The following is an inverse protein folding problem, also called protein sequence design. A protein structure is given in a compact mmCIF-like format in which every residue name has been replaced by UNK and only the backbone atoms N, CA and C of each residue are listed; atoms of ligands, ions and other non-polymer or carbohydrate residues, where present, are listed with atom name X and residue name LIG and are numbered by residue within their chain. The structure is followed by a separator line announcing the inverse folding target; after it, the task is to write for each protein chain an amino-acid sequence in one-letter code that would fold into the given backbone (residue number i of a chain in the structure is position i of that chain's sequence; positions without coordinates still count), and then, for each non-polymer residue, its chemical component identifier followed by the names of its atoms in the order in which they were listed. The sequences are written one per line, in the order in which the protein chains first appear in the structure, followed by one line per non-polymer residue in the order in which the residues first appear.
data_IF_896757716037
#
_entry.id   IF_896757716037
#
_cell.length_a   1.000
_cell.length_b   1.000
_cell.length_c   1.000
_cell.angle_alpha   90.00
_cell.angle_beta   90.00
_cell.angle_gamma   90.00
#
_symmetry.space_group_name_H-M   'P 1'
#
loop_
_entity.id
_entity.type
_entity.pdbx_description
1 polymer ?
#
# COMPACT_ATOMS: atom_id res chain seq x y z
N UNK A 1 -0.37 -7.35 35.71
CA UNK A 1 -1.32 -6.21 34.60
C UNK A 1 -0.79 -7.09 33.12
N UNK A 2 -0.14 -7.99 33.03
CA UNK A 2 0.32 -8.54 31.46
C UNK A 2 -0.98 -9.50 31.25
N UNK A 3 -1.72 -10.07 31.99
CA UNK A 3 -2.90 -11.05 31.35
C UNK A 3 -3.79 -10.19 30.82
N UNK A 4 -4.10 -8.97 30.89
CA UNK A 4 -4.67 -8.62 30.09
C UNK A 4 -4.78 -7.95 28.18
N UNK A 5 -3.54 -7.91 28.42
CA UNK A 5 -3.07 -7.74 27.03
C UNK A 5 -2.96 -8.45 25.93
N UNK A 6 -2.95 -10.30 26.65
CA UNK A 6 -3.68 -11.44 26.19
C UNK A 6 -4.69 -11.46 24.99
N UNK A 7 -5.54 -11.39 26.05
CA UNK A 7 -6.86 -11.39 26.12
C UNK A 7 -7.25 -10.36 25.05
N UNK A 8 -7.10 -9.24 25.48
CA UNK A 8 -7.88 -7.81 23.98
C UNK A 8 -6.59 -8.37 22.90
N UNK A 9 -6.12 -9.05 22.53
CA UNK A 9 -5.02 -9.23 21.43
C UNK A 9 -5.99 -10.89 20.68
N UNK A 10 -6.49 -11.90 21.84
CA UNK A 10 -7.33 -12.70 21.28
C UNK A 10 -8.01 -12.59 20.84
N UNK A 11 -9.37 -11.31 21.59
CA UNK A 11 -10.26 -11.16 21.40
C UNK A 11 -10.57 -10.30 19.74
N UNK A 12 -9.47 -9.39 19.34
CA UNK A 12 -9.41 -9.15 18.04
C UNK A 12 -9.21 -9.66 16.96
N UNK A 13 -8.21 -10.53 17.14
CA UNK A 13 -7.98 -11.73 16.20
C UNK A 13 -9.25 -12.74 15.74
N UNK A 14 -9.61 -13.18 16.88
CA UNK A 14 -11.03 -13.60 17.01
C UNK A 14 -12.20 -12.69 15.95
N UNK A 15 -12.35 -11.36 16.23
CA UNK A 15 -13.39 -10.94 15.73
C UNK A 15 -12.99 -10.51 14.30
N UNK A 16 -11.91 -10.10 14.18
CA UNK A 16 -11.21 -10.28 12.85
C UNK A 16 -11.84 -11.74 11.63
N UNK A 17 -11.10 -12.77 12.58
CA UNK A 17 -11.30 -13.84 11.49
C UNK A 17 -12.98 -13.92 12.02
N UNK A 18 -14.07 -14.18 12.29
CA UNK A 18 -15.41 -13.44 12.17
C UNK A 18 -15.96 -12.83 11.54
N UNK A 19 -15.03 -11.57 11.02
CA UNK A 19 -15.64 -10.55 9.84
C UNK A 19 -14.89 -11.20 8.52
N UNK A 20 -14.18 -11.65 8.52
CA UNK A 20 -13.35 -12.67 7.56
C UNK A 20 -14.61 -13.94 6.73
N UNK A 21 -15.08 -14.51 7.51
CA UNK A 21 -15.58 -15.78 7.37
C UNK A 21 -17.21 -15.08 7.19
N UNK A 22 -17.46 -14.35 7.66
CA UNK A 22 -19.27 -13.42 7.53
C UNK A 22 -18.87 -12.92 5.79
N UNK A 23 -17.64 -12.38 5.45
CA UNK A 23 -17.67 -11.85 4.49
C UNK A 23 -17.08 -13.03 3.40
N UNK A 24 -16.47 -14.09 3.34
CA UNK A 24 -16.67 -15.50 2.52
C UNK A 24 -18.36 -16.00 2.25
N UNK A 25 -18.61 -15.79 3.21
CA UNK A 25 -20.42 -16.68 2.97
C UNK A 25 -21.34 -15.45 2.29
N UNK A 26 -21.06 -14.53 2.06
CA UNK A 26 -22.04 -13.52 1.40
C UNK A 26 -21.47 -13.37 -0.20
N UNK A 27 -20.44 -13.87 -0.53
CA UNK A 27 -19.03 -13.92 -1.83
C UNK A 27 -20.31 -15.61 -2.52
N UNK A 28 -20.79 -16.81 -1.77
CA UNK A 28 -20.90 -17.78 -2.62
C UNK A 28 -22.03 -18.09 -3.79
N UNK A 29 -22.52 -16.87 -4.33
CA UNK A 29 -23.37 -16.67 -5.46
C UNK A 29 -22.44 -15.92 -6.61
N UNK A 30 -21.31 -15.99 -6.86
CA UNK A 30 -20.54 -15.47 -7.95
C UNK A 30 -20.16 -16.66 -9.18
N UNK A 31 -20.67 -15.95 -9.89
CA UNK A 31 -20.58 -17.22 -11.70
C UNK A 31 -18.87 -17.75 -11.51
N UNK A 32 -19.18 -19.00 -11.77
CA UNK A 32 -17.50 -19.77 -12.33
C UNK A 32 -17.00 -19.14 -13.84
N UNK A 33 -16.24 -18.11 -13.05
CA UNK A 33 -15.13 -17.96 -14.06
C UNK A 33 -14.15 -18.68 -14.13
N UNK A 34 -14.30 -19.47 -15.98
CA UNK A 34 -13.14 -20.09 -16.61
C UNK A 34 -11.99 -19.62 -15.77
N UNK A 35 -10.99 -20.75 -15.62
CA UNK A 35 -9.69 -20.53 -15.15
C UNK A 35 -8.74 -20.38 -16.47
N UNK A 36 -8.41 -19.30 -16.61
CA UNK A 36 -7.78 -19.00 -17.74
C UNK A 36 -6.49 -18.24 -17.18
N UNK A 37 -5.37 -18.65 -17.88
CA UNK A 37 -4.10 -17.72 -17.95
C UNK A 37 -4.22 -16.32 -18.55
N UNK A 38 -3.82 -15.39 -17.60
CA UNK A 38 -3.98 -14.24 -18.01
C UNK A 38 -2.28 -13.53 -17.68
N UNK A 39 -2.05 -12.51 -18.15
CA UNK A 39 -0.79 -11.32 -18.21
C UNK A 39 -0.58 -9.75 -18.15
N UNK A 40 -0.25 -9.06 -17.37
CA UNK A 40 -0.47 -7.60 -17.88
C UNK A 40 0.97 -7.13 -17.87
N UNK A 41 0.88 -6.14 -18.64
CA UNK A 41 2.07 -5.27 -18.01
C UNK A 41 1.78 -3.69 -18.33
N UNK A 42 1.51 -3.14 -17.24
CA UNK A 42 1.45 -1.52 -17.36
C UNK A 42 2.53 -0.40 -16.75
N UNK A 43 2.99 0.46 -17.17
CA UNK A 43 3.90 1.60 -17.24
C UNK A 43 2.80 2.87 -16.74
N UNK A 44 3.82 3.69 -15.78
CA UNK A 44 3.07 4.81 -15.21
C UNK A 44 3.81 6.09 -15.38
N UNK A 45 3.56 7.03 -15.56
CA UNK A 45 5.18 8.04 -15.07
C UNK A 45 3.70 9.24 -14.57
N UNK A 46 4.31 9.51 -13.45
CA UNK A 46 3.87 10.33 -12.28
C UNK A 46 4.55 11.24 -11.44
N UNK A 47 3.85 12.82 -11.32
CA UNK A 47 4.39 13.77 -10.82
C UNK A 47 5.55 13.51 -9.59
N UNK A 48 4.78 12.35 -8.50
CA UNK A 48 5.23 12.53 -7.16
C UNK A 48 4.83 10.90 -7.11
N UNK A 49 5.53 9.99 -6.34
CA UNK A 49 5.39 9.01 -5.85
C UNK A 49 4.86 9.14 -4.53
N UNK A 50 3.04 8.49 -3.97
CA UNK A 50 2.60 8.64 -2.95
C UNK A 50 2.05 7.61 -2.02
N UNK A 51 2.46 7.20 -1.27
CA UNK A 51 1.63 5.84 -0.89
C UNK A 51 1.27 5.95 0.41
N UNK A 52 -0.15 5.62 0.65
CA UNK A 52 -1.20 6.03 1.38
C UNK A 52 -1.12 7.04 2.36
N UNK A 53 -1.05 8.23 1.57
CA UNK A 53 -1.11 9.83 1.90
C UNK A 53 0.21 9.91 2.05
N UNK A 54 0.97 8.98 2.21
CA UNK A 54 2.92 9.42 2.78
C UNK A 54 3.39 9.79 1.31
N UNK A 55 4.20 10.56 1.29
CA UNK A 55 5.26 10.97 0.33
C UNK A 55 6.08 10.27 0.35
N UNK A 56 6.73 9.80 -0.95
CA UNK A 56 7.75 8.83 -0.76
C UNK A 56 8.56 9.12 -1.85
N UNK A 57 8.13 9.99 -2.94
CA UNK A 57 9.52 10.94 -3.34
C UNK A 57 8.75 11.81 -4.59
N UNK A 58 9.50 11.65 -5.66
CA UNK A 58 9.27 13.21 -6.56
C UNK A 58 8.98 12.37 -7.66
N UNK A 59 9.27 13.09 -9.21
CA UNK A 59 8.70 11.94 -10.47
C UNK A 59 9.43 10.85 -10.61
N UNK A 60 8.60 10.16 -11.10
CA UNK A 60 8.65 8.63 -10.74
C UNK A 60 8.22 7.87 -12.34
N UNK A 61 9.48 6.94 -13.24
CA UNK A 61 8.33 5.92 -13.85
C UNK A 61 8.08 4.59 -12.98
N UNK A 62 7.27 4.00 -12.83
CA UNK A 62 6.38 3.20 -12.07
C UNK A 62 5.93 1.84 -13.18
N UNK A 63 6.78 0.68 -13.38
CA UNK A 63 6.47 -0.24 -13.95
C UNK A 63 5.65 -1.61 -13.15
N UNK A 64 4.85 -2.16 -13.85
CA UNK A 64 3.51 -2.92 -12.88
C UNK A 64 3.61 -4.51 -14.14
N UNK A 65 3.77 -5.78 -13.62
CA UNK A 65 3.87 -6.81 -14.32
C UNK A 65 2.96 -7.87 -13.56
N UNK A 66 2.11 -8.71 -13.99
CA UNK A 66 1.69 -9.17 -13.57
C UNK A 66 1.48 -10.69 -14.16
N UNK A 67 1.31 -11.93 -13.34
CA UNK A 67 0.77 -12.82 -14.15
C UNK A 67 -0.41 -13.50 -13.47
N UNK A 68 -1.53 -14.34 -13.61
CA UNK A 68 -2.61 -14.99 -12.97
C UNK A 68 -3.33 -16.02 -13.67
N UNK A 69 -3.64 -16.66 -12.97
CA UNK A 69 -4.38 -18.28 -13.51
C UNK A 69 -5.38 -18.96 -12.09
N UNK A 70 -6.20 -19.06 -12.64
CA UNK A 70 -7.53 -19.36 -11.91
C UNK A 70 -7.77 -18.84 -10.22
N UNK A 71 -7.22 -17.60 -10.36
CA UNK A 71 -7.36 -16.85 -9.34
C UNK A 71 -6.21 -16.38 -8.37
N UNK A 72 -5.17 -17.52 -8.52
CA UNK A 72 -3.65 -16.87 -8.46
C UNK A 72 -3.12 -16.39 -9.31
N UNK A 73 -2.37 -15.24 -8.78
CA UNK A 73 -1.50 -14.32 -9.07
C UNK A 73 -0.15 -13.86 -8.67
N UNK A 74 0.85 -13.52 -9.27
CA UNK A 74 2.29 -13.21 -8.96
C UNK A 74 2.34 -11.93 -9.36
N UNK A 75 2.79 -10.76 -8.92
CA UNK A 75 2.73 -9.17 -9.71
C UNK A 75 4.59 -8.74 -9.11
N UNK A 76 5.03 -7.99 -10.04
CA UNK A 76 6.17 -7.23 -9.78
C UNK A 76 5.91 -6.08 -9.81
N UNK A 77 5.77 -4.99 -8.98
CA UNK A 77 6.17 -3.64 -9.24
C UNK A 77 7.43 -2.66 -9.54
N UNK A 78 7.90 -2.04 -10.42
CA UNK A 78 9.20 -1.44 -9.96
C UNK A 78 8.66 0.01 -10.36
N UNK A 79 9.61 0.88 -9.16
CA UNK A 79 9.59 2.58 -9.27
C UNK A 79 11.18 2.68 -9.77
N UNK A 80 11.37 3.47 -10.32
CA UNK A 80 12.61 4.74 -10.45
C UNK A 80 12.04 5.49 -10.90
N UNK A 81 12.26 6.21 -9.45
CA UNK A 81 12.13 7.65 -9.11
C UNK A 81 13.07 8.61 -8.76
N UNK A 82 13.09 9.79 -8.51
CA UNK A 82 13.93 10.96 -8.10
C UNK A 82 13.18 11.15 -6.51
N UNK A 83 14.16 11.33 -5.42
CA UNK A 83 13.56 11.75 -4.35
C UNK A 83 12.87 12.77 -3.94
N UNK A 84 13.34 13.79 -4.83
CA UNK A 84 12.12 14.90 -4.98
C UNK A 84 12.35 16.20 -6.50
N UNK A 85 11.60 17.02 -6.77
CA UNK A 85 11.59 17.83 -8.07
C UNK A 85 13.21 18.31 -8.08
N UNK A 86 14.26 17.90 -7.78
CA UNK A 86 15.93 18.93 -7.96
C UNK A 86 16.54 17.61 -8.49
N UNK A 87 16.29 16.01 -8.49
CA UNK A 87 16.38 14.96 -8.84
C UNK A 87 18.13 14.74 -8.47
N UNK A 88 18.31 15.27 -7.10
CA UNK A 88 19.75 14.71 -6.60
C UNK A 88 19.88 13.77 -6.55
N UNK A 89 18.69 12.80 -6.19
CA UNK A 89 19.01 11.78 -4.94
C UNK A 89 17.91 10.47 -6.02
N UNK A 90 17.79 9.50 -6.11
CA UNK A 90 16.95 8.66 -6.55
C UNK A 90 17.04 7.06 -5.39
N UNK A 91 15.61 7.07 -5.62
CA UNK A 91 14.78 6.29 -4.68
C UNK A 91 14.39 4.48 -5.26
N UNK A 92 14.77 3.87 -5.85
CA UNK A 92 14.63 2.50 -6.60
C UNK A 92 13.81 1.57 -5.46
N UNK A 93 12.72 0.80 -6.31
CA UNK A 93 12.21 0.33 -5.07
C UNK A 93 11.82 -1.21 -6.32
N UNK A 94 12.20 -2.46 -5.72
CA UNK A 94 11.27 -3.26 -6.28
C UNK A 94 10.37 -3.64 -4.97
N UNK A 95 8.73 -3.96 -5.23
CA UNK A 95 8.11 -4.94 -4.94
C UNK A 95 7.58 -6.13 -5.58
N UNK A 96 7.27 -7.45 -4.85
CA UNK A 96 7.07 -8.65 -5.23
C UNK A 96 5.94 -9.09 -4.30
N UNK A 97 4.85 -9.54 -5.05
CA UNK A 97 3.36 -9.71 -4.88
C UNK A 97 2.87 -11.66 -5.15
N UNK A 98 2.62 -11.83 -4.20
CA UNK A 98 1.82 -13.73 -4.20
C UNK A 98 0.06 -13.03 -3.93
N UNK A 99 -0.33 -13.49 -4.51
CA UNK A 99 -1.98 -13.69 -3.80
C UNK A 99 -2.83 -14.32 -4.67
N UNK A 100 -4.07 -14.09 -3.90
CA UNK A 100 -5.40 -15.07 -4.69
C UNK A 100 -6.36 -13.79 -4.75
N UNK A 101 -7.25 -13.55 -5.93
CA UNK A 101 -8.39 -12.50 -5.94
C UNK A 101 -9.26 -13.59 -6.46
N UNK A 102 -10.29 -13.86 -6.22
CA UNK A 102 -11.60 -14.19 -6.75
C UNK A 102 -13.06 -13.37 -5.94
N UNK A 103 -13.92 -13.53 -6.70
CA UNK A 103 -15.56 -12.96 -5.71
C UNK A 103 -15.29 -11.70 -5.20
N UNK A 104 -14.38 -10.76 -5.27
CA UNK A 104 -14.20 -9.64 -4.85
C UNK A 104 -13.47 -9.69 -4.00
N UNK A 105 -13.23 -10.57 -2.85
CA UNK A 105 -11.73 -11.11 -2.26
C UNK A 105 -10.32 -11.15 -2.70
N UNK A 106 -9.42 -10.27 -2.16
CA UNK A 106 -8.04 -10.48 -3.00
C UNK A 106 -7.70 -10.53 -1.39
N UNK A 107 -6.70 -11.51 -1.18
CA UNK A 107 -5.55 -11.87 -0.29
C UNK A 107 -4.04 -11.65 -1.11
N UNK A 108 -3.13 -11.31 -0.36
CA UNK A 108 -2.29 -11.36 -0.89
C UNK A 108 -1.18 -11.04 0.04
N UNK A 109 0.73 -11.14 -0.14
CA UNK A 109 1.58 -11.09 0.38
C UNK A 109 2.47 -9.97 -0.24
N UNK A 110 3.04 -9.09 0.47
CA UNK A 110 3.82 -8.02 -0.29
C UNK A 110 5.56 -8.30 0.60
N UNK A 111 6.20 -8.44 -0.88
CA UNK A 111 7.72 -8.07 -0.08
C UNK A 111 7.90 -6.96 -1.26
N UNK A 112 8.55 -5.82 -0.33
CA UNK A 112 8.91 -4.60 -0.39
C UNK A 112 10.32 -4.56 -0.71
N UNK A 113 11.19 -4.14 -1.47
CA UNK A 113 12.55 -3.94 -1.30
C UNK A 113 13.22 -2.49 -1.81
N UNK A 114 14.07 -2.30 -1.02
CA UNK A 114 14.40 -0.47 -1.12
C UNK A 114 16.33 -1.12 -1.44
N UNK A 115 16.53 -0.42 -2.88
CA UNK A 115 18.15 -0.64 -2.82
C UNK A 115 18.66 0.72 -2.02
N UNK A 116 18.94 0.35 -0.80
CA UNK A 116 19.60 1.38 0.25
C UNK A 116 20.93 0.53 0.77
N UNK A 117 21.38 1.13 1.82
CA UNK A 117 22.57 0.62 2.70
C UNK A 117 21.88 0.87 4.24
N UNK A 118 23.20 -0.28 4.78
CA UNK A 118 22.57 -0.24 6.44
C UNK A 118 23.32 0.64 6.83
N UNK A 119 23.36 0.94 8.04
CA UNK A 119 24.08 2.40 9.43
C UNK A 119 25.44 2.01 8.98
N UNK A 120 26.17 0.20 8.45
CA UNK A 120 27.98 0.40 8.52
C UNK A 120 28.04 0.57 7.04
N UNK A 121 27.41 1.42 6.22
CA UNK A 121 27.46 1.43 4.79
C UNK A 121 27.66 0.20 3.93
N UNK A 122 27.26 -1.06 4.12
CA UNK A 122 26.74 -2.29 3.77
C UNK A 122 25.71 -2.42 2.47
N UNK A 123 25.42 -2.80 1.51
CA UNK A 123 24.00 -2.34 0.83
C UNK A 123 23.74 -3.69 1.68
N UNK A 124 21.88 -3.20 1.38
CA UNK A 124 21.05 -3.72 1.78
C UNK A 124 20.55 -5.10 0.63
N UNK A 125 20.19 -6.12 1.85
CA UNK A 125 20.13 -7.49 0.95
C UNK A 125 18.05 -7.68 0.54
N UNK A 126 18.12 -8.29 -0.21
CA UNK A 126 16.27 -8.49 -0.83
C UNK A 126 16.10 -9.80 -0.01
N UNK A 127 16.54 -10.58 1.27
CA UNK A 127 16.76 -11.62 1.72
C UNK A 127 16.54 -11.06 3.15
N UNK A 128 16.51 -10.12 3.81
CA UNK A 128 16.64 -9.71 5.37
C UNK A 128 15.14 -9.46 5.49
N UNK A 129 14.98 -10.59 6.17
CA UNK A 129 13.66 -10.46 6.99
C UNK A 129 13.27 -10.24 8.56
N UNK A 130 14.65 -9.67 8.84
CA UNK A 130 14.99 -9.46 10.17
C UNK A 130 14.15 -7.78 10.73
N UNK A 131 13.94 -7.59 11.30
CA UNK A 131 13.24 -6.44 12.10
C UNK A 131 14.10 -5.67 12.27
N UNK A 132 14.29 -4.28 11.26
CA UNK A 132 14.54 -3.12 12.07
C UNK A 132 14.12 -2.27 12.19
N UNK A 133 15.08 -1.07 13.21
CA UNK A 133 15.00 0.00 13.86
C UNK A 133 14.55 0.86 12.45
N UNK A 134 13.90 2.33 12.47
CA UNK A 134 13.44 2.65 11.84
C UNK A 134 14.41 3.20 11.12
N UNK A 135 14.41 3.43 9.73
CA UNK A 135 15.29 3.57 8.58
C UNK A 135 16.80 2.82 8.54
N UNK A 136 16.49 1.69 9.48
CA UNK A 136 17.28 0.49 8.70
C UNK A 136 17.19 -0.68 8.11
N UNK A 137 17.53 -1.13 7.54
CA UNK A 137 17.27 -2.32 6.93
C UNK A 137 16.82 -2.43 5.16
N UNK A 138 16.74 -3.03 4.35
CA UNK A 138 16.18 -2.88 2.80
C UNK A 138 14.82 -3.35 2.69
N UNK A 139 14.34 -3.96 3.29
CA UNK A 139 13.00 -5.03 2.96
C UNK A 139 11.99 -4.55 3.80
N UNK A 140 10.74 -4.60 3.25
CA UNK A 140 9.26 -4.98 4.47
C UNK A 140 8.41 -5.95 3.78
N UNK A 141 7.70 -6.45 4.57
CA UNK A 141 6.99 -7.94 4.69
C UNK A 141 5.39 -7.63 4.98
N UNK A 142 4.34 -7.30 4.12
CA UNK A 142 3.24 -6.78 5.00
C UNK A 142 2.07 -8.33 3.54
N UNK A 143 1.40 -8.20 5.04
CA UNK A 143 -0.38 -8.73 4.61
C UNK A 143 -0.91 -7.74 4.72
N UNK A 144 -1.94 -8.65 3.14
CA UNK A 144 -3.02 -7.14 2.67
C UNK A 144 -4.47 -8.27 2.45
N UNK A 145 -5.39 -7.67 2.87
CA UNK A 145 -6.71 -8.51 2.49
C UNK A 145 -7.75 -7.78 2.32
N UNK A 146 -8.01 -7.53 1.23
CA UNK A 146 -8.86 -6.75 0.57
C UNK A 146 -10.32 -7.11 0.43
N UNK A 147 -11.48 -6.53 0.13
CA UNK A 147 -12.88 -6.45 -0.52
C UNK A 147 -13.97 -5.99 -1.35
N UNK A 148 -14.21 -6.22 -2.55
CA UNK A 148 -14.56 -5.43 -2.78
C UNK A 148 -16.61 -5.89 -3.31
N UNK A 149 -17.74 -4.94 -2.84
CA UNK A 149 -18.83 -5.75 -2.53
C UNK A 149 -19.50 -6.48 -3.72
N UNK A 150 -19.15 -4.92 -4.77
CA UNK A 150 -19.92 -5.32 -5.91
C UNK A 150 -19.54 -4.37 -7.21
N UNK A 151 -19.64 -4.78 -8.48
CA UNK A 151 -19.84 -3.20 -9.26
C UNK A 151 -21.17 -2.39 -9.18
N UNK A 152 -21.86 -2.96 -8.65
CA UNK A 152 -23.15 -2.41 -8.61
C UNK A 152 -22.86 -1.40 -6.98
N UNK A 153 -22.48 -2.10 -6.16
CA UNK A 153 -22.04 -1.38 -4.98
C UNK A 153 -20.52 -1.47 -4.88
N UNK A 154 -19.54 -0.13 -5.65
CA UNK A 154 -18.16 -0.51 -5.61
C UNK A 154 -17.33 -0.07 -4.21
N UNK A 155 -17.97 -0.36 -3.44
CA UNK A 155 -17.37 -0.16 -1.42
C UNK A 155 -16.52 -1.10 -1.67
N UNK A 156 -15.05 -0.69 -1.18
CA UNK A 156 -14.38 -1.51 -0.61
C UNK A 156 -13.55 -1.35 0.54
N UNK A 157 -13.06 -1.92 0.82
CA UNK A 157 -12.31 -2.69 2.09
C UNK A 157 -10.70 -2.96 2.05
N UNK A 158 -9.82 -2.33 2.54
CA UNK A 158 -7.88 -2.85 2.83
C UNK A 158 -8.02 -2.64 3.92
N UNK A 159 -7.51 -4.11 4.48
CA UNK A 159 -6.49 -4.12 5.60
C UNK A 159 -5.09 -4.78 5.67
N UNK A 160 -4.62 -4.12 5.57
CA UNK A 160 -2.78 -4.52 5.73
C UNK A 160 -1.72 -4.50 7.19
N UNK A 161 -1.19 -5.23 7.42
CA UNK A 161 -0.12 -5.20 8.62
C UNK A 161 1.09 -5.92 7.99
N UNK A 162 2.07 -5.04 8.61
CA UNK A 162 3.51 -5.39 8.21
C UNK A 162 3.81 -6.42 9.66
N UNK A 163 4.76 -7.47 8.85
CA UNK A 163 5.20 -8.67 9.25
C UNK A 163 6.81 -8.44 9.72
N UNK A 164 7.47 -7.87 8.85
CA UNK A 164 8.79 -7.68 9.24
C UNK A 164 9.67 -6.29 8.36
N UNK A 165 10.94 -6.24 8.68
CA UNK A 165 11.36 -4.94 8.16
C UNK A 165 11.51 -3.52 9.18
N UNK A 166 11.25 -2.85 7.86
CA UNK A 166 11.21 -1.19 8.56
C UNK A 166 10.01 -0.66 9.12
N UNK A 167 9.87 -1.42 10.81
CA UNK A 167 8.52 -1.48 11.08
C UNK A 167 9.00 -1.58 12.47
N UNK A 168 10.04 -1.44 12.97
CA UNK A 168 10.62 -1.16 14.29
C UNK A 168 10.84 0.05 15.01
N UNK A 169 10.48 0.11 16.36
CA UNK A 169 10.57 1.71 17.61
C UNK A 169 11.54 1.29 18.11
N UNK A 170 12.22 2.05 19.55
CA UNK A 170 12.73 1.75 20.18
C UNK A 170 12.17 2.52 21.25
N UNK A 171 12.38 1.55 22.47
CA UNK A 171 11.64 1.68 23.50
C UNK A 171 12.76 1.34 24.94
N UNK A 172 13.54 2.34 25.38
CA UNK A 172 14.42 2.01 26.30
C UNK A 172 16.04 1.42 26.17
N UNK A 173 16.18 1.40 24.74
CA UNK A 173 17.02 0.92 24.19
C UNK A 173 17.11 -0.50 23.55
N UNK A 174 15.54 -0.92 23.54
CA UNK A 174 15.08 -2.27 23.27
C UNK A 174 14.35 -1.81 22.02
N UNK A 175 14.36 -2.49 21.17
CA UNK A 175 13.83 -2.59 19.54
C UNK A 175 12.21 -3.67 19.91
N UNK A 176 11.25 -2.53 19.35
CA UNK A 176 9.95 -3.20 19.36
C UNK A 176 9.21 -3.17 17.86
N UNK A 177 8.48 -4.21 17.12
CA UNK A 177 7.85 -4.38 16.37
C UNK A 177 6.34 -3.49 16.72
N UNK A 178 6.11 -3.02 16.00
CA UNK A 178 4.72 -1.73 15.79
C UNK A 178 3.49 -2.71 15.20
N UNK A 179 3.87 -3.66 14.02
CA UNK A 179 3.22 -4.39 13.39
C UNK A 179 1.85 -3.19 12.68
N UNK A 180 2.83 -2.53 11.79
CA UNK A 180 1.64 -1.31 11.63
C UNK A 180 0.65 -1.76 10.56
N UNK A 181 -0.24 -1.29 11.15
CA UNK A 181 -1.95 -1.98 10.35
C UNK A 181 -2.31 -0.59 9.52
N UNK A 182 -2.60 -0.91 8.70
CA UNK A 182 -3.35 0.26 7.90
C UNK A 182 -4.93 -0.43 7.13
N UNK A 183 -6.06 0.50 7.65
CA UNK A 183 -7.63 0.40 7.00
C UNK A 183 -7.54 1.02 5.99
N UNK A 184 -8.14 0.92 4.72
CA UNK A 184 -8.60 1.49 3.80
C UNK A 184 -10.08 1.12 3.82
N UNK A 185 -10.71 2.84 3.70
CA UNK A 185 -12.14 2.16 3.01
C UNK A 185 -12.48 2.96 1.22
N UNK A 186 -12.73 2.88 0.35
CA UNK A 186 -12.64 2.86 -0.82
C UNK A 186 -14.19 2.86 -1.53
N UNK A 187 -14.41 3.85 -2.22
CA UNK A 187 -15.43 4.24 -3.00
C UNK A 187 -15.29 4.64 -4.53
N UNK A 188 -15.68 3.64 -5.37
CA UNK A 188 -15.54 3.97 -6.83
C UNK A 188 -16.48 4.93 -7.95
N UNK A 189 -16.57 6.00 -7.76
CA UNK A 189 -17.43 6.46 -9.25
C UNK A 189 -17.29 6.82 -10.29
N UNK A 190 -18.66 5.67 -10.96
CA UNK A 190 -17.88 5.83 -12.74
C UNK A 190 -19.20 6.94 -12.75
N UNK A 191 -18.28 8.36 -13.79
CA UNK A 191 -18.88 9.15 -13.78
C UNK A 191 -19.49 8.96 -15.22
N UNK A 192 -19.22 8.24 -15.88
CA UNK A 192 -19.48 7.41 -17.33
C UNK A 192 -18.69 8.27 -18.42
N UNK A 193 -18.45 7.87 -19.65
CA UNK A 193 -17.33 7.87 -20.42
C UNK A 193 -16.11 7.72 -20.24
N UNK A 194 -15.78 6.59 -19.72
CA UNK A 194 -14.26 6.32 -19.29
C UNK A 194 -13.76 7.36 -18.23
N UNK A 195 -14.54 7.72 -17.38
CA UNK A 195 -14.39 8.66 -16.55
C UNK A 195 -14.47 8.20 -14.89
N UNK A 196 -13.48 8.13 -14.14
CA UNK A 196 -14.02 7.31 -12.61
C UNK A 196 -13.12 8.21 -11.62
N UNK A 197 -14.04 8.55 -10.55
CA UNK A 197 -13.46 9.28 -9.27
C UNK A 197 -13.84 8.18 -8.09
N UNK A 198 -12.59 8.04 -7.43
CA UNK A 198 -11.82 6.88 -7.01
C UNK A 198 -12.00 8.19 -5.20
N UNK A 199 -12.69 8.03 -4.34
CA UNK A 199 -12.28 8.29 -3.14
C UNK A 199 -11.93 7.43 -1.85
N UNK A 200 -11.18 7.69 -1.04
CA UNK A 200 -10.65 7.08 -0.07
C UNK A 200 -10.51 7.49 1.05
N UNK A 201 -10.53 6.69 2.03
CA UNK A 201 -10.41 6.83 3.55
C UNK A 201 -9.50 5.91 4.24
N UNK A 202 -7.95 6.46 4.91
CA UNK A 202 -7.20 5.68 4.94
C UNK A 202 -7.01 5.66 6.81
N UNK A 203 -7.31 4.78 7.57
CA UNK A 203 -6.69 4.82 8.91
C UNK A 203 -5.87 4.16 9.70
N UNK A 204 -4.53 4.28 10.40
CA UNK A 204 -4.15 3.26 11.49
C UNK A 204 -4.86 3.53 12.33
N UNK A 205 -5.26 2.18 13.31
CA UNK A 205 -6.00 1.64 14.59
C UNK A 205 -4.99 1.88 15.45
N UNK A 206 -3.75 1.70 15.58
CA UNK A 206 -2.57 1.45 16.38
C UNK A 206 -1.46 2.16 16.18
N UNK A 207 -0.37 2.14 17.04
CA UNK A 207 0.99 3.03 16.86
C UNK A 207 1.37 2.15 15.74
N UNK A 208 2.26 2.56 14.69
CA UNK A 208 2.74 2.37 13.47
C UNK A 208 3.42 3.48 12.66
N UNK A 209 4.10 2.82 11.77
CA UNK A 209 4.57 3.83 10.99
C UNK A 209 4.01 5.08 10.29
N UNK A 210 2.89 4.99 10.27
CA UNK A 210 2.09 6.06 9.91
C UNK A 210 2.26 6.96 10.48
N UNK A 211 2.13 6.86 11.90
CA UNK A 211 2.11 8.06 12.84
C UNK A 211 3.53 8.25 13.45
N UNK A 212 4.41 7.91 12.31
CA UNK A 212 5.51 7.80 13.08
C UNK A 212 5.96 7.08 14.62
N UNK A 213 5.29 6.13 14.83
CA UNK A 213 5.05 5.58 16.16
C UNK A 213 4.70 6.26 17.47
N UNK A 214 4.46 7.40 16.85
CA UNK A 214 3.16 8.03 18.16
C UNK A 214 1.59 7.78 17.45
N UNK A 215 0.89 8.10 19.35
CA UNK A 215 -0.08 7.79 19.25
C UNK A 215 -0.70 6.40 18.92
N UNK A 216 -1.96 5.99 19.59
CA UNK A 216 -2.76 4.82 18.82
C UNK A 216 -3.84 5.09 17.54
N UNK A 217 -4.32 5.70 17.13
CA UNK A 217 -5.14 6.11 16.00
C UNK A 217 -5.02 7.17 15.22
N UNK A 218 -4.69 7.29 14.28
CA UNK A 218 -4.91 8.42 13.54
C UNK A 218 -5.63 7.94 11.90
N UNK A 219 -6.39 9.02 11.47
CA UNK A 219 -6.77 9.04 10.22
C UNK A 219 -5.54 9.88 9.09
N UNK A 220 -4.61 8.81 8.89
CA UNK A 220 -4.11 8.85 7.87
C UNK A 220 -4.06 9.39 5.86
N UNK A 221 -5.25 9.16 5.45
CA UNK A 221 -5.59 9.28 3.99
C UNK A 221 -6.77 9.82 4.42
N UNK A 222 -7.20 11.22 3.89
CA UNK A 222 -8.49 11.31 2.62
C UNK A 222 -7.84 12.16 1.04
N UNK A 223 -8.57 11.12 0.60
CA UNK A 223 -8.22 11.21 -0.58
C UNK A 223 -9.08 10.82 -1.64
N UNK A 224 -9.12 11.88 -3.18
CA UNK A 224 -9.61 11.97 -4.71
C UNK A 224 -8.86 11.78 -5.74
N UNK A 225 -9.14 10.77 -5.95
CA UNK A 225 -8.31 10.37 -7.27
C UNK A 225 -9.61 10.27 -8.61
N UNK A 226 -9.17 11.18 -9.81
CA UNK A 226 -9.80 11.00 -10.66
C UNK A 226 -9.03 10.65 -12.15
N UNK A 227 -9.71 9.91 -12.28
CA UNK A 227 -8.85 8.94 -14.17
C UNK A 227 -9.85 9.04 -14.99
N UNK A 228 -8.98 9.16 -16.21
CA UNK A 228 -9.77 9.16 -17.73
C UNK A 228 -9.01 8.13 -18.12
N UNK A 229 -9.28 7.23 -18.89
CA UNK A 229 -9.29 5.82 -19.92
C UNK A 229 -9.25 6.21 -21.07
N UNK A 230 -8.57 5.44 -21.86
CA UNK A 230 -8.70 5.46 -23.48
C UNK A 230 -8.11 4.06 -24.12
N UNK A 231 -9.63 3.17 -24.43
CA UNK A 231 -8.90 2.27 -25.42
C UNK A 231 -8.00 2.65 -26.53
N UNK A 232 -7.45 1.69 -26.74
CA UNK A 232 -6.62 1.86 -27.96
C UNK A 232 -6.23 0.19 -28.82
N UNK A 233 -5.79 -0.42 -29.80
CA UNK A 233 -6.22 -0.85 -30.52
C UNK A 233 -5.12 -2.18 -30.09
N UNK A 234 -4.02 -1.96 -29.03
CA UNK A 234 -3.02 -2.45 -28.48
C UNK A 234 -2.72 -1.90 -26.67
N UNK A 235 -3.68 -1.66 -26.25
CA UNK A 235 -3.78 -1.05 -24.91
C UNK A 235 -4.64 -0.16 -24.45
N UNK A 236 -4.52 0.13 -23.41
CA UNK A 236 -5.37 1.22 -22.65
C UNK A 236 -4.35 2.66 -22.25
N UNK A 237 -4.47 3.65 -22.88
CA UNK A 237 -4.16 5.09 -22.26
C UNK A 237 -4.52 5.84 -20.90
N UNK A 238 -4.21 5.62 -19.75
CA UNK A 238 -4.82 6.32 -18.62
C UNK A 238 -4.02 7.91 -18.33
N UNK A 239 -5.18 9.27 -17.94
CA UNK A 239 -4.86 10.14 -17.25
C UNK A 239 -4.88 9.99 -16.06
N UNK A 240 -4.49 10.35 -15.02
CA UNK A 240 -4.94 11.07 -13.61
C UNK A 240 -4.74 12.01 -13.04
N UNK A 241 -5.47 12.84 -11.95
CA UNK A 241 -4.88 13.57 -10.82
C UNK A 241 -5.47 13.15 -9.52
N UNK A 242 -4.62 12.81 -8.87
CA UNK A 242 -4.68 12.69 -7.28
C UNK A 242 -5.09 13.53 -5.71
N UNK A 243 -5.08 14.00 -5.54
CA UNK A 243 -5.68 14.91 -4.31
C UNK A 243 -5.50 14.12 -2.94
N UNK A 244 -4.19 14.37 -1.94
CA UNK A 244 -4.74 13.68 -0.82
C UNK A 244 -4.24 14.52 0.54
N UNK A 245 -5.17 14.67 1.41
CA UNK A 245 -4.94 14.93 2.71
C UNK A 245 -4.42 14.00 3.62
N UNK A 246 -3.40 14.25 4.01
CA UNK A 246 -2.41 13.50 5.25
C UNK A 246 -3.04 14.31 6.69
N UNK A 247 -4.00 14.18 7.62
CA UNK A 247 -4.77 14.79 8.44
C UNK A 247 -3.53 14.87 9.56
N UNK A 248 -3.18 13.16 10.04
CA UNK A 248 -2.11 13.34 10.84
C UNK A 248 -0.95 13.73 10.29
N UNK A 249 0.01 14.46 10.90
CA UNK A 249 1.63 14.79 10.56
C UNK A 249 2.06 14.47 11.60
N UNK A 250 3.29 13.94 10.61
CA UNK A 250 4.21 13.06 11.49
C UNK A 250 5.79 14.35 11.18
N UNK A 251 5.89 14.67 12.22
CA UNK A 251 6.79 16.10 12.85
C UNK A 251 8.34 15.68 12.50
N UNK A 252 9.21 16.52 11.77
CA UNK A 252 10.68 16.30 11.21
C UNK A 252 11.59 15.09 12.52
N UNK A 253 10.97 15.37 13.94
CA UNK A 253 12.03 15.05 14.61
C UNK A 253 11.41 13.15 15.04
N UNK A 254 10.42 12.87 14.19
CA UNK A 254 10.02 11.70 14.31
C UNK A 254 9.90 10.76 12.56
N UNK A 255 10.70 11.61 12.06
CA UNK A 255 10.41 11.00 10.67
C UNK A 255 11.60 9.55 10.60
N UNK A 256 10.81 9.03 10.02
CA UNK A 256 11.61 7.27 10.10
C UNK A 256 12.39 7.01 9.04
N UNK A 257 12.60 7.79 8.02
CA UNK A 257 13.61 7.67 6.22
C UNK A 257 13.75 8.62 6.31
N UNK A 258 14.53 9.32 5.31
CA UNK A 258 15.33 10.17 4.64
C UNK A 258 14.34 10.43 3.53
N UNK A 259 13.58 9.37 3.12
CA UNK A 259 12.92 9.57 2.13
C UNK A 259 10.95 10.10 2.24
N UNK A 260 11.07 10.24 3.50
CA UNK A 260 9.18 10.76 4.73
C UNK A 260 9.63 12.14 4.98
N UNK A 261 10.91 12.44 4.90
CA UNK A 261 11.09 13.92 5.64
C UNK A 261 10.01 15.18 4.46
N UNK A 262 9.70 14.77 3.45
CA UNK A 262 8.89 15.43 3.16
C UNK A 262 7.30 14.70 2.95
N UNK A 263 7.40 13.87 4.29
CA UNK A 263 5.80 13.02 4.36
C UNK A 263 5.16 14.24 5.42
N UNK A 264 5.83 15.78 5.55
CA UNK A 264 5.24 16.38 6.74
C UNK A 264 4.15 17.29 5.54
N UNK A 265 4.13 17.47 4.50
CA UNK A 265 3.04 17.95 3.53
C UNK A 265 1.57 17.18 3.70
N UNK A 266 0.54 18.30 4.62
CA UNK A 266 -1.03 17.88 5.08
C UNK A 266 -1.31 17.31 3.79
N UNK A 267 -1.00 18.01 2.46
CA UNK A 267 -1.78 18.18 1.07
C UNK A 267 -0.87 17.95 -0.15
N UNK A 268 -1.06 16.14 -0.27
CA UNK A 268 -0.68 16.03 -1.42
C UNK A 268 -0.83 15.80 -2.40
N UNK A 269 -0.71 16.59 -4.17
CA UNK A 269 -1.06 16.09 -5.60
C UNK A 269 -0.16 15.33 -6.34
N UNK A 270 -0.37 14.49 -6.94
CA UNK A 270 -0.18 13.41 -8.16
C UNK A 270 -0.94 13.96 -9.49
N UNK A 271 -0.05 13.73 -10.84
CA UNK A 271 -0.62 13.79 -11.99
C UNK A 271 0.20 12.67 -12.58
N UNK A 272 -0.44 12.04 -13.21
CA UNK A 272 0.60 10.94 -14.34
C UNK A 272 -0.41 10.13 -15.26
N UNK A 273 0.40 9.55 -15.70
CA UNK A 273 -0.67 8.87 -16.75
C UNK A 273 0.28 7.53 -17.07
N UNK A 274 -0.79 7.03 -17.67
CA UNK A 274 -0.12 4.71 -17.20
C UNK A 274 -0.82 4.79 -19.14
N UNK A 275 0.09 3.20 -19.42
CA UNK A 275 -0.10 2.81 -20.41
C UNK A 275 -0.09 0.88 -20.15
N UNK A 276 -1.11 1.05 -20.59
CA UNK A 276 -1.58 -0.60 -20.08
C UNK A 276 -1.71 -1.71 -21.17
N UNK A 277 -1.23 -3.05 -21.44
CA UNK A 277 -1.53 -3.99 -22.17
C UNK A 277 -1.83 -5.53 -21.38
#
# INVERSE_FOLDING_TARGET
MQTNCYTMRLQTLRNFLIVTILMISFSAKAEEQKSSFSWSVNATVTSNYIWRGLYVGGPSLQVDATVAYAGFYANMWWNVGATDWTFTGFNPEVDLMIGFSRWGLNINYLHCFYFDHYPDGTPTCFFDFRNHPRGGGGTTGEWRVSYRVSDKIPLSCLVAFRTFGRDGYMVDGELHRAYSTYIELGYDFDLGANWLLAARLGITPAKSLYTGFQGDFAVTLVGLKLNKSWTLSYGTVSAFAHVMLQPWQVTKDNLIMPIMEAGSQKLNVAVGCSYGI
#
